data_IF_379718391604
#
_entry.id   IF_379718391604
#
_cell.length_a   1.000
_cell.length_b   1.000
_cell.length_c   1.000
_cell.angle_alpha   90.00
_cell.angle_beta   90.00
_cell.angle_gamma   90.00
#
_symmetry.space_group_name_H-M   'P 1'
#
loop_
_entity.id
_entity.type
_entity.pdbx_description
1 polymer ?
#
# COMPACT_ATOMS: atom_id res chain seq x y z
N UNK A 1 0.86 15.22 10.48
CA UNK A 1 0.46 13.71 10.10
C UNK A 1 1.49 13.32 9.30
N UNK A 2 2.26 12.16 9.13
CA UNK A 2 3.08 11.54 8.04
C UNK A 2 2.76 10.81 7.52
N UNK A 3 2.56 11.47 5.97
CA UNK A 3 2.06 10.97 4.51
C UNK A 3 2.71 9.01 4.02
N UNK A 4 3.75 9.45 4.59
CA UNK A 4 4.59 7.91 3.93
C UNK A 4 3.74 7.16 4.49
N UNK A 5 3.65 7.17 5.91
CA UNK A 5 3.04 6.14 7.06
C UNK A 5 2.15 6.30 6.81
N UNK A 6 1.01 6.68 6.74
CA UNK A 6 -0.45 6.72 6.16
C UNK A 6 0.01 5.76 5.49
N UNK A 7 -0.22 6.03 3.92
CA UNK A 7 0.54 5.35 2.90
C UNK A 7 1.01 4.02 2.58
N UNK A 8 2.16 3.85 3.94
CA UNK A 8 2.65 2.54 3.53
C UNK A 8 2.19 1.35 4.40
N UNK A 9 0.84 1.91 5.68
CA UNK A 9 -0.48 1.25 5.86
C UNK A 9 -0.98 0.80 4.95
N UNK A 10 -1.69 1.24 4.44
CA UNK A 10 -2.82 1.60 3.29
C UNK A 10 -2.25 0.13 2.54
N UNK A 11 -0.92 0.16 1.91
CA UNK A 11 -0.25 -0.55 0.76
C UNK A 11 0.33 -2.20 1.65
N UNK A 12 0.61 -1.87 3.20
CA UNK A 12 0.65 -2.88 3.21
C UNK A 12 -0.72 -3.84 4.14
N UNK A 13 -1.72 -3.03 4.33
CA UNK A 13 -3.08 -4.15 4.89
C UNK A 13 -3.86 -4.07 3.59
N UNK A 14 -3.61 -3.76 2.68
CA UNK A 14 -4.66 -4.04 1.09
C UNK A 14 -4.39 -4.66 0.58
N UNK A 15 -3.08 -5.10 0.61
CA UNK A 15 -2.12 -5.94 -0.95
C UNK A 15 -1.66 -6.55 0.05
N UNK A 16 -1.03 -6.57 1.08
CA UNK A 16 -0.07 -7.74 1.59
C UNK A 16 -0.15 -8.75 2.70
N UNK A 17 -1.50 -8.07 3.69
CA UNK A 17 -1.69 -8.40 5.13
C UNK A 17 -2.66 -9.30 4.26
N UNK A 18 -4.02 -8.37 2.69
CA UNK A 18 -4.99 -9.55 2.24
C UNK A 18 -4.56 -10.36 1.66
N UNK A 19 -3.18 -10.86 0.87
CA UNK A 19 -2.96 -12.07 -0.13
C UNK A 19 -3.07 -13.21 0.20
N UNK A 20 -4.00 -13.69 -0.74
CA UNK A 20 -4.23 -15.07 -0.32
C UNK A 20 -3.29 -15.89 -0.46
N UNK A 21 -2.18 -16.18 -1.31
CA UNK A 21 -1.02 -16.66 -1.71
C UNK A 21 0.05 -16.60 -0.63
N UNK A 22 -0.10 -16.41 1.02
CA UNK A 22 0.70 -16.75 1.80
C UNK A 22 0.87 -14.84 2.69
N UNK A 23 -0.27 -13.83 2.25
CA UNK A 23 -0.27 -13.36 3.04
C UNK A 23 1.20 -12.53 3.33
N UNK A 24 1.54 -11.70 4.12
CA UNK A 24 2.65 -11.07 4.21
C UNK A 24 3.96 -11.29 3.18
N UNK A 25 3.96 -12.42 3.59
CA UNK A 25 4.86 -13.39 2.35
C UNK A 25 4.60 -13.41 1.32
N UNK A 26 3.46 -12.93 0.47
CA UNK A 26 3.25 -13.14 -1.19
C UNK A 26 4.41 -13.18 -1.86
N UNK A 27 4.71 -14.33 -2.88
CA UNK A 27 5.22 -13.71 -3.82
C UNK A 27 4.76 -12.76 -5.20
N UNK A 28 3.52 -12.96 -5.10
CA UNK A 28 3.06 -12.29 -6.60
C UNK A 28 2.89 -10.65 -5.80
N UNK A 29 2.46 -10.01 -4.66
CA UNK A 29 2.27 -8.97 -4.38
C UNK A 29 3.69 -8.15 -3.92
N UNK A 30 4.76 -9.26 -3.48
CA UNK A 30 5.90 -8.54 -3.58
C UNK A 30 6.69 -8.86 -5.11
N UNK A 31 6.10 -9.06 -6.03
CA UNK A 31 6.60 -8.77 -7.34
C UNK A 31 6.09 -7.66 -7.93
N UNK A 32 4.86 -7.25 -7.64
CA UNK A 32 3.96 -6.38 -8.36
C UNK A 32 4.42 -4.82 -7.29
N UNK A 33 4.82 -5.25 -6.24
CA UNK A 33 5.70 -3.78 -5.23
C UNK A 33 6.91 -3.62 -5.95
N UNK A 34 7.51 -4.60 -6.22
CA UNK A 34 8.87 -4.49 -7.34
C UNK A 34 8.83 -3.91 -8.05
N UNK A 35 7.85 -4.59 -9.06
CA UNK A 35 7.50 -3.73 -10.43
C UNK A 35 7.23 -2.23 -10.66
N UNK A 36 6.00 -2.00 -9.35
CA UNK A 36 5.04 -0.35 -9.51
C UNK A 36 5.83 0.36 -8.42
N UNK A 37 5.97 0.20 -7.69
CA UNK A 37 6.94 0.87 -6.31
C UNK A 37 7.86 1.31 -6.49
N UNK A 38 8.94 -0.34 -6.47
CA UNK A 38 10.48 -0.14 -6.58
C UNK A 38 11.11 0.56 -7.90
N UNK A 39 10.84 -0.46 -8.91
CA UNK A 39 11.19 -0.21 -10.39
C UNK A 39 11.78 1.32 -10.98
N UNK A 40 10.18 2.10 -10.55
CA UNK A 40 10.16 3.17 -11.09
C UNK A 40 11.20 4.46 -10.76
N UNK A 41 11.48 3.85 -9.58
CA UNK A 41 12.61 4.77 -8.60
C UNK A 41 11.41 6.50 -8.90
N UNK A 42 12.36 7.60 -8.67
CA UNK A 42 11.89 9.00 -9.38
C UNK A 42 11.21 9.41 -9.98
N UNK A 43 11.20 8.16 -11.15
CA UNK A 43 10.84 8.57 -12.55
C UNK A 43 9.23 8.59 -13.46
N UNK A 44 8.42 7.94 -11.57
CA UNK A 44 7.08 8.16 -11.88
C UNK A 44 6.30 8.75 -10.64
N UNK A 45 5.57 9.52 -11.09
CA UNK A 45 4.61 9.93 -9.52
C UNK A 45 4.51 9.26 -8.47
N UNK A 46 4.63 9.70 -7.60
CA UNK A 46 4.43 8.55 -6.56
C UNK A 46 2.49 8.28 -6.31
N UNK A 47 1.90 9.45 -6.55
CA UNK A 47 0.36 9.49 -6.31
C UNK A 47 -0.16 8.26 -7.95
N UNK A 48 0.85 8.40 -8.82
CA UNK A 48 0.39 7.08 -10.06
C UNK A 48 0.72 5.95 -9.77
N UNK A 49 2.16 5.96 -8.56
CA UNK A 49 2.72 4.19 -8.35
C UNK A 49 1.45 4.10 -7.55
N UNK A 50 1.06 4.48 -6.07
CA UNK A 50 0.16 4.48 -5.43
C UNK A 50 -0.88 3.61 -5.88
N UNK A 51 -1.43 4.22 -6.75
CA UNK A 51 -2.52 4.16 -7.79
C UNK A 51 -2.95 2.63 -8.35
N UNK A 52 -1.62 2.66 -9.06
CA UNK A 52 -1.42 1.18 -9.80
C UNK A 52 -1.42 0.83 -8.88
N UNK A 53 -0.68 0.56 -7.62
CA UNK A 53 -0.01 -0.70 -6.89
C UNK A 53 -1.66 -1.27 -6.20
N UNK A 54 -2.38 -0.49 -5.82
CA UNK A 54 -3.49 -0.26 -4.86
C UNK A 54 -5.08 -1.18 -5.62
N UNK A 55 -4.56 -0.49 -7.12
CA UNK A 55 -5.99 -0.38 -8.25
C UNK A 55 -7.23 0.81 -7.67
N UNK A 56 -6.72 1.50 -7.00
CA UNK A 56 -7.75 2.54 -6.61
C UNK A 56 -6.75 3.27 -5.85
N UNK A 57 -7.02 5.09 -5.86
CA UNK A 57 -6.74 6.19 -4.90
C UNK A 57 -6.37 5.36 -3.39
N UNK A 58 -4.93 5.94 -2.77
CA UNK A 58 -4.88 5.60 -1.13
C UNK A 58 -6.11 6.56 -0.64
N UNK A 59 -5.86 6.02 0.66
CA UNK A 59 -6.97 6.60 1.58
C UNK A 59 -6.12 6.15 2.94
N UNK A 60 -6.73 6.55 4.36
CA UNK A 60 -6.23 6.57 5.16
C UNK A 60 -6.76 5.38 6.74
N UNK A 61 -7.69 4.64 5.89
CA UNK A 61 -8.92 3.77 6.62
C UNK A 61 -8.17 2.78 7.24
N UNK A 62 -6.67 2.18 6.64
CA UNK A 62 -5.66 1.09 7.01
C UNK A 62 -4.88 1.72 8.38
N UNK A 63 -4.62 3.39 8.15
CA UNK A 63 -3.37 4.43 9.13
C UNK A 63 -4.68 4.37 10.27
N UNK A 64 -6.01 4.78 10.20
CA UNK A 64 -7.17 4.93 11.37
C UNK A 64 -7.22 3.37 12.14
N UNK A 65 -7.84 2.63 11.50
CA UNK A 65 -7.82 1.24 11.98
C UNK A 65 -6.51 1.00 12.80
N UNK A 66 -4.91 0.89 12.32
CA UNK A 66 -3.89 0.50 13.35
C UNK A 66 -3.64 1.36 14.33
N UNK A 67 -4.29 2.72 14.37
CA UNK A 67 -4.56 3.86 15.67
C UNK A 67 -5.33 3.44 16.54
N UNK A 68 -6.10 2.64 16.03
CA UNK A 68 -7.43 1.88 17.05
C UNK A 68 -8.45 2.73 17.44
N UNK A 69 -8.50 4.17 16.64
CA UNK A 69 -9.86 5.44 16.56
C UNK A 69 -10.64 5.10 15.28
N UNK A 70 -11.79 5.02 16.08
CA UNK A 70 -12.71 4.52 14.93
C UNK A 70 -12.94 5.98 13.64
N UNK A 71 -13.31 5.94 12.62
CA UNK A 71 -13.62 6.74 11.90
C UNK A 71 -15.25 6.90 12.01
N UNK A 72 -15.68 8.35 12.33
CA UNK A 72 -16.82 9.19 12.25
C UNK A 72 -17.81 8.66 10.94
#
# INVERSE_FOLDING_TARGET
MNLSRVYSTDMFESRFQCAMDGGCLSKSVGRDYREKILRPGGSKDAADMLKDFLGREPNDDAFFKLLNVNLP
#
